data_IF_908096910838
#
_entry.id   IF_908096910838
#
_cell.length_a   1.000
_cell.length_b   1.000
_cell.length_c   1.000
_cell.angle_alpha   90.00
_cell.angle_beta   90.00
_cell.angle_gamma   90.00
#
_symmetry.space_group_name_H-M   'P 1'
#
loop_
_entity.id
_entity.type
_entity.pdbx_description
1 polymer ?
#
# COMPACT_ATOMS: atom_id res chain seq x y z
N UNK A 1 -22.16 -23.30 -67.76
CA UNK A 1 -21.43 -23.08 -66.72
C UNK A 1 -22.60 -22.33 -65.55
N UNK A 2 -22.47 -22.73 -64.43
CA UNK A 2 -23.63 -22.27 -63.36
C UNK A 2 -22.76 -21.19 -62.48
N UNK A 3 -23.71 -20.04 -61.63
CA UNK A 3 -25.33 -20.07 -61.68
C UNK A 3 -25.35 -18.54 -61.90
N UNK A 4 -26.62 -18.08 -62.46
CA UNK A 4 -27.98 -17.90 -61.28
C UNK A 4 -27.99 -17.03 -60.46
N UNK A 5 -28.85 -15.81 -60.43
CA UNK A 5 -29.09 -15.16 -59.35
C UNK A 5 -29.91 -15.49 -58.27
N UNK A 6 -29.71 -14.32 -57.27
CA UNK A 6 -30.51 -14.30 -56.53
C UNK A 6 -31.55 -15.02 -55.10
N UNK A 7 -31.06 -14.66 -53.71
CA UNK A 7 -31.59 -15.54 -52.68
C UNK A 7 -31.42 -14.80 -51.27
N UNK A 8 -32.42 -14.15 -51.22
CA UNK A 8 -32.37 -13.02 -50.23
C UNK A 8 -33.87 -14.44 -49.12
N UNK A 9 -32.62 -14.55 -47.87
CA UNK A 9 -33.30 -15.32 -46.55
C UNK A 9 -33.02 -14.58 -45.40
N UNK A 10 -34.01 -14.43 -44.12
CA UNK A 10 -33.71 -13.88 -42.82
C UNK A 10 -33.55 -14.68 -42.12
N UNK A 11 -32.68 -15.20 -41.59
CA UNK A 11 -32.64 -15.88 -39.96
C UNK A 11 -31.08 -16.06 -39.91
N UNK A 12 -30.26 -15.32 -38.67
CA UNK A 12 -28.84 -16.09 -38.43
C UNK A 12 -29.22 -15.24 -37.14
N UNK A 13 -29.29 -16.37 -35.84
CA UNK A 13 -29.17 -16.95 -34.37
C UNK A 13 -28.29 -15.45 -33.72
N UNK A 14 -29.00 -14.48 -32.46
CA UNK A 14 -28.37 -13.61 -31.90
C UNK A 14 -27.18 -13.62 -30.91
N UNK A 15 -26.69 -15.14 -30.79
CA UNK A 15 -25.28 -15.87 -30.29
C UNK A 15 -23.88 -16.15 -30.69
N UNK A 16 -24.06 -15.25 -31.63
CA UNK A 16 -22.52 -15.19 -31.92
C UNK A 16 -21.82 -13.46 -32.43
N UNK A 17 -21.51 -13.01 -31.45
CA UNK A 17 -20.85 -11.80 -31.82
C UNK A 17 -19.72 -11.86 -31.12
N UNK A 18 -18.52 -12.43 -32.11
CA UNK A 18 -17.43 -12.31 -31.84
C UNK A 18 -16.87 -10.89 -32.94
N UNK A 19 -16.91 -10.18 -31.65
CA UNK A 19 -16.03 -9.12 -31.94
C UNK A 19 -14.72 -9.17 -33.05
N UNK A 20 -14.46 -9.37 -33.97
CA UNK A 20 -13.85 -9.03 -34.67
C UNK A 20 -13.28 -7.40 -34.96
N UNK A 21 -12.32 -7.19 -34.17
CA UNK A 21 -12.45 -5.07 -34.55
C UNK A 21 -11.29 -5.19 -35.98
N UNK A 22 -11.49 -5.23 -36.58
CA UNK A 22 -11.58 -4.67 -38.25
C UNK A 22 -10.47 -3.55 -37.84
N UNK A 23 -8.93 -4.05 -38.11
CA UNK A 23 -7.48 -2.96 -37.96
C UNK A 23 -8.11 -1.64 -38.67
N UNK A 24 -8.96 -1.30 -39.69
CA UNK A 24 -8.80 -0.30 -40.47
C UNK A 24 -10.14 1.07 -39.58
N UNK A 25 -10.97 0.38 -39.15
CA UNK A 25 -11.81 1.27 -38.49
C UNK A 25 -10.84 2.35 -36.90
N UNK A 26 -9.69 1.16 -36.48
CA UNK A 26 -8.96 1.89 -35.57
C UNK A 26 -7.89 2.77 -35.86
N UNK A 27 -7.70 2.93 -37.05
CA UNK A 27 -6.74 4.04 -37.93
C UNK A 27 -7.95 5.34 -38.28
N UNK A 28 -8.87 4.93 -38.93
CA UNK A 28 -9.99 6.42 -39.02
C UNK A 28 -10.08 7.20 -37.80
N UNK A 29 -10.66 6.21 -36.50
CA UNK A 29 -10.64 7.68 -34.96
C UNK A 29 -9.05 7.99 -34.93
N UNK A 30 -7.79 7.48 -35.13
CA UNK A 30 -6.78 8.20 -35.08
C UNK A 30 -6.49 10.17 -35.91
N UNK A 31 -7.67 9.82 -36.77
CA UNK A 31 -7.03 11.27 -37.66
C UNK A 31 -8.23 12.91 -37.11
N UNK A 32 -8.74 12.39 -36.65
CA UNK A 32 -9.67 13.69 -35.80
C UNK A 32 -9.59 14.53 -34.35
N UNK A 33 -7.95 13.93 -34.14
CA UNK A 33 -7.57 14.62 -33.14
C UNK A 33 -6.31 16.02 -33.40
N UNK A 34 -6.98 17.32 -33.80
CA UNK A 34 -6.11 17.90 -33.85
C UNK A 34 -4.73 18.43 -33.26
N UNK A 35 -4.46 18.07 -31.64
CA UNK A 35 -3.26 18.13 -30.66
C UNK A 35 -2.24 17.05 -31.41
N UNK A 36 -2.49 16.07 -32.05
CA UNK A 36 -1.80 14.74 -32.49
C UNK A 36 -0.77 15.37 -33.44
N UNK A 37 -1.06 15.92 -34.20
CA UNK A 37 -1.08 16.25 -35.66
C UNK A 37 0.72 17.38 -35.50
N UNK A 38 1.09 17.87 -34.89
CA UNK A 38 2.18 18.90 -34.28
C UNK A 38 3.55 18.57 -34.29
N UNK A 39 3.72 17.10 -33.15
CA UNK A 39 4.48 16.90 -32.29
C UNK A 39 4.70 15.23 -32.65
N UNK A 40 5.91 14.76 -33.46
CA UNK A 40 6.28 13.61 -33.83
C UNK A 40 6.81 12.58 -32.76
N UNK A 41 5.97 12.26 -31.81
CA UNK A 41 6.99 11.62 -30.77
C UNK A 41 5.72 10.45 -30.63
N UNK A 42 5.93 9.19 -30.37
CA UNK A 42 5.24 8.54 -29.71
C UNK A 42 3.99 8.49 -28.81
N UNK A 43 2.39 9.02 -28.76
CA UNK A 43 1.81 9.31 -27.82
C UNK A 43 1.56 7.94 -26.84
N UNK A 44 1.71 7.99 -25.35
CA UNK A 44 1.58 7.23 -24.46
C UNK A 44 0.26 6.75 -24.58
N UNK A 45 -0.33 5.96 -24.72
CA UNK A 45 -1.91 5.24 -24.63
C UNK A 45 -2.27 5.50 -22.86
N UNK A 46 -2.70 6.92 -23.64
CA UNK A 46 -3.76 7.89 -22.10
C UNK A 46 -5.11 7.24 -22.93
N UNK A 47 -5.63 6.27 -22.31
CA UNK A 47 -7.04 5.93 -22.47
C UNK A 47 -8.14 6.90 -21.60
N UNK A 48 -8.51 7.87 -22.49
CA UNK A 48 -9.43 8.55 -22.16
C UNK A 48 -10.58 8.07 -22.34
N UNK A 49 -10.80 6.65 -20.73
CA UNK A 49 -11.82 6.45 -20.29
C UNK A 49 -12.80 7.37 -19.22
N UNK A 50 -13.75 8.09 -20.12
CA UNK A 50 -14.18 9.25 -19.75
C UNK A 50 -15.91 8.78 -19.27
N UNK A 51 -15.84 7.75 -18.58
CA UNK A 51 -16.91 7.34 -17.71
C UNK A 51 -17.13 8.09 -16.28
N UNK A 52 -17.68 9.39 -16.40
CA UNK A 52 -18.48 9.35 -15.07
C UNK A 52 -19.44 8.51 -14.80
N UNK A 53 -19.03 8.29 -13.43
CA UNK A 53 -19.83 7.51 -11.99
C UNK A 53 -19.01 6.19 -12.29
N UNK A 54 -18.67 5.85 -10.99
CA UNK A 54 -18.86 4.69 -10.58
C UNK A 54 -17.86 3.74 -10.71
N UNK A 55 -16.57 3.79 -10.54
CA UNK A 55 -16.09 2.51 -9.45
C UNK A 55 -16.02 2.59 -8.43
N UNK A 56 -17.11 1.63 -7.57
CA UNK A 56 -17.31 1.64 -6.48
C UNK A 56 -16.30 0.61 -5.55
N UNK A 57 -15.88 1.34 -5.31
CA UNK A 57 -14.78 0.53 -3.47
C UNK A 57 -14.01 -1.11 -3.90
N UNK A 58 -13.15 -1.19 -3.40
CA UNK A 58 -12.17 -1.85 -3.31
C UNK A 58 -12.90 -3.87 -2.97
N UNK A 59 -12.51 -4.48 -3.41
CA UNK A 59 -12.05 -5.48 -3.88
C UNK A 59 -13.27 -6.97 -2.50
N UNK A 60 -14.18 -6.35 -2.14
CA UNK A 60 -14.71 -7.21 -0.96
C UNK A 60 -15.22 -8.33 -1.27
N UNK A 61 -13.81 -9.14 -0.84
CA UNK A 61 -14.10 -11.04 -0.72
C UNK A 61 -14.53 -11.89 0.71
N UNK A 62 -14.13 -12.72 0.42
CA UNK A 62 -14.18 -13.74 1.77
C UNK A 62 -12.94 -13.27 2.52
N UNK A 63 -12.05 -13.24 1.82
CA UNK A 63 -10.70 -13.53 2.42
C UNK A 63 -10.61 -12.09 3.06
N UNK A 64 -11.26 -10.66 2.87
CA UNK A 64 -11.11 -9.33 3.01
C UNK A 64 -12.20 -9.43 4.71
N UNK A 65 -13.33 -10.24 4.70
CA UNK A 65 -13.91 -10.59 5.71
C UNK A 65 -13.16 -11.22 6.90
N UNK A 66 -12.46 -12.36 6.29
CA UNK A 66 -11.71 -13.04 7.15
C UNK A 66 -10.73 -11.98 8.01
N UNK A 67 -10.14 -11.37 6.80
CA UNK A 67 -8.89 -10.25 7.67
C UNK A 67 -9.78 -9.28 8.84
N UNK A 68 -10.98 -8.56 8.49
CA UNK A 68 -11.61 -8.16 9.15
C UNK A 68 -11.42 -8.69 10.87
N UNK A 69 -12.37 -9.82 10.61
CA UNK A 69 -12.79 -10.89 11.67
C UNK A 69 -11.47 -11.10 13.01
N UNK A 70 -10.59 -11.11 11.95
CA UNK A 70 -8.86 -11.52 12.44
C UNK A 70 -8.61 -10.84 13.08
N UNK A 71 -8.68 -9.33 12.46
CA UNK A 71 -8.36 -7.84 13.32
C UNK A 71 -8.71 -7.98 14.27
N UNK A 72 -10.06 -7.89 14.60
CA UNK A 72 -10.82 -7.35 15.81
C UNK A 72 -10.98 -8.41 17.14
N UNK A 73 -10.72 -9.92 16.59
CA UNK A 73 -10.00 -10.61 17.30
C UNK A 73 -8.72 -11.07 17.80
N UNK A 74 -7.48 -9.91 17.24
CA UNK A 74 -6.66 -9.78 17.54
C UNK A 74 -6.16 -8.62 18.48
N UNK A 75 -7.41 -7.11 18.63
CA UNK A 75 -7.43 -5.84 18.96
C UNK A 75 -8.59 -6.69 20.80
N UNK A 76 -9.39 -7.65 20.60
CA UNK A 76 -10.04 -7.95 21.48
C UNK A 76 -8.62 -8.72 22.30
N UNK A 77 -7.79 -9.75 21.77
CA UNK A 77 -6.58 -10.71 22.73
C UNK A 77 -5.84 -9.32 23.19
N UNK A 78 -5.35 -8.16 22.46
CA UNK A 78 -4.80 -7.21 23.12
C UNK A 78 -5.46 -6.82 24.46
N UNK A 79 -6.42 -6.21 23.96
CA UNK A 79 -7.50 -5.68 25.34
C UNK A 79 -7.57 -6.44 26.38
N UNK A 80 -7.48 -7.70 26.38
CA UNK A 80 -7.86 -8.68 27.49
C UNK A 80 -6.25 -9.06 27.96
N UNK A 81 -5.09 -8.90 27.50
CA UNK A 81 -3.82 -9.56 27.57
C UNK A 81 -3.82 -10.68 27.16
N UNK A 82 -4.84 -11.44 26.34
CA UNK A 82 -4.19 -12.62 25.98
C UNK A 82 -3.50 -13.06 24.97
N UNK A 83 -2.03 -13.03 25.68
CA UNK A 83 -0.92 -13.57 25.08
C UNK A 83 -0.65 -14.71 24.05
N UNK A 84 -1.42 -15.95 24.27
CA UNK A 84 -1.58 -17.17 23.37
C UNK A 84 -2.49 -17.04 22.01
N UNK A 85 -3.59 -16.22 22.24
CA UNK A 85 -4.39 -15.57 21.13
C UNK A 85 -3.66 -15.15 20.16
N UNK A 86 -2.99 -13.75 21.14
CA UNK A 86 -2.05 -12.35 19.97
C UNK A 86 -1.13 -13.71 19.55
N UNK A 87 -0.60 -14.40 19.57
CA UNK A 87 0.90 -15.04 19.09
C UNK A 87 0.39 -16.00 17.64
N UNK A 88 -0.70 -16.39 17.90
CA UNK A 88 -1.58 -16.75 16.37
C UNK A 88 -1.98 -15.68 15.49
N UNK A 89 -2.79 -14.69 16.28
CA UNK A 89 -3.69 -13.49 15.81
C UNK A 89 -3.18 -12.79 14.83
N UNK A 90 -1.95 -12.03 15.82
CA UNK A 90 -0.97 -11.18 14.58
C UNK A 90 -0.69 -11.20 14.04
N UNK A 91 0.45 -12.40 13.59
CA UNK A 91 1.02 -13.10 12.24
C UNK A 91 -0.33 -13.34 11.54
N UNK A 92 -1.15 -14.26 11.70
CA UNK A 92 -2.45 -14.23 10.48
C UNK A 92 -3.16 -13.20 10.10
N UNK A 93 -3.30 -11.88 11.13
CA UNK A 93 -4.19 -10.91 10.38
C UNK A 93 -2.78 -10.20 8.89
N UNK A 94 -1.77 -10.08 8.87
CA UNK A 94 -0.72 -9.94 7.95
C UNK A 94 -0.74 -10.84 7.09
N UNK A 95 -0.80 -12.74 7.25
CA UNK A 95 -0.96 -13.23 6.01
C UNK A 95 -2.31 -13.25 5.70
N UNK A 96 -3.27 -13.32 6.39
CA UNK A 96 -4.47 -12.95 5.51
C UNK A 96 -4.40 -11.44 4.30
N UNK A 97 -3.98 -10.59 5.02
CA UNK A 97 -3.74 -9.73 4.07
C UNK A 97 -3.18 -9.95 2.81
N UNK A 98 -1.97 -10.62 3.02
CA UNK A 98 -0.44 -11.02 1.73
C UNK A 98 -1.65 -11.94 1.02
N UNK A 99 -2.52 -12.80 1.47
CA UNK A 99 -3.49 -13.89 0.79
C UNK A 99 -4.46 -12.94 -0.15
N UNK A 100 -5.26 -12.06 0.52
CA UNK A 100 -6.01 -10.83 -0.35
C UNK A 100 -5.40 -10.10 -1.47
N UNK A 101 -3.98 -9.36 -1.27
CA UNK A 101 -3.10 -9.29 -1.66
C UNK A 101 -3.17 -9.95 -3.35
N UNK A 102 -3.05 -11.34 -2.57
CA UNK A 102 -2.38 -12.58 -4.17
C UNK A 102 -3.35 -12.59 -4.69
N UNK A 103 -4.77 -12.71 -4.65
CA UNK A 103 -5.63 -12.91 -4.90
C UNK A 103 -6.46 -11.99 -5.57
N UNK A 104 -6.21 -10.59 -5.65
CA UNK A 104 -6.62 -9.45 -6.18
C UNK A 104 -5.40 -9.34 -7.14
N UNK A 105 -4.48 -9.71 -7.43
CA UNK A 105 -3.41 -10.00 -8.65
C UNK A 105 -2.64 -8.70 -8.40
N UNK A 106 -2.38 -8.01 -6.81
CA UNK A 106 -1.13 -7.08 -6.58
C UNK A 106 0.00 -7.59 -6.94
N UNK A 107 0.07 -8.56 -7.27
CA UNK A 107 2.26 -9.26 -7.87
C UNK A 107 2.59 -8.24 -8.99
N UNK A 108 1.51 -7.14 -9.88
CA UNK A 108 1.78 -6.64 -11.15
C UNK A 108 2.62 -5.43 -10.78
N UNK A 109 3.41 -5.38 -11.74
CA UNK A 109 4.18 -3.96 -12.23
C UNK A 109 5.02 -3.23 -10.43
N UNK A 110 4.39 -2.12 -9.80
CA UNK A 110 4.64 -1.67 -8.43
C UNK A 110 4.41 -2.48 -7.83
N UNK A 111 3.44 -3.44 -7.60
CA UNK A 111 2.94 -4.04 -6.33
C UNK A 111 3.97 -5.49 -6.00
N UNK A 112 4.57 -5.82 -6.97
CA UNK A 112 5.62 -6.86 -5.96
C UNK A 112 6.66 -6.15 -4.91
N UNK A 113 6.63 -4.53 -5.11
CA UNK A 113 7.57 -4.00 -3.91
C UNK A 113 6.28 -3.79 -2.57
N UNK A 114 5.00 -3.40 -2.76
CA UNK A 114 3.71 -3.88 -1.64
C UNK A 114 4.38 -5.22 -1.31
N UNK A 115 3.70 -6.60 -1.76
CA UNK A 115 3.87 -7.18 -1.44
C UNK A 115 5.53 -8.05 -0.81
N UNK A 116 6.18 -7.76 -1.28
CA UNK A 116 7.77 -7.83 -0.61
C UNK A 116 7.44 -7.10 0.79
N UNK A 117 7.02 -5.72 0.84
CA UNK A 117 6.83 -5.02 2.50
C UNK A 117 6.05 -5.91 3.38
N UNK A 118 5.08 -6.40 2.45
CA UNK A 118 4.17 -7.04 3.50
C UNK A 118 4.33 -8.52 4.46
N UNK A 119 5.54 -9.33 3.09
CA UNK A 119 6.25 -10.15 3.87
C UNK A 119 6.91 -9.64 4.76
N UNK A 120 7.97 -8.78 4.80
CA UNK A 120 9.01 -8.17 5.56
C UNK A 120 8.18 -7.79 6.75
N UNK A 121 7.13 -7.12 6.48
CA UNK A 121 6.49 -6.62 7.97
C UNK A 121 5.74 -7.69 8.71
N UNK A 122 5.03 -9.24 8.20
CA UNK A 122 4.84 -10.18 8.88
C UNK A 122 6.13 -10.70 9.54
N UNK A 123 7.01 -10.77 8.68
CA UNK A 123 8.50 -10.81 9.61
C UNK A 123 8.81 -10.24 10.98
N UNK A 124 8.56 -8.90 10.54
CA UNK A 124 9.17 -7.67 11.81
C UNK A 124 8.35 -7.91 12.91
N UNK A 125 6.29 -8.54 12.29
CA UNK A 125 5.44 -8.76 13.45
C UNK A 125 6.01 -10.10 14.49
N UNK A 126 6.05 -11.26 13.59
CA UNK A 126 6.89 -12.50 14.45
C UNK A 126 7.81 -11.82 15.37
N UNK A 127 9.64 -11.33 15.00
CA UNK A 127 9.92 -10.78 15.96
C UNK A 127 10.10 -9.67 17.03
N UNK A 128 8.79 -8.87 16.85
CA UNK A 128 8.01 -8.17 17.48
C UNK A 128 7.36 -8.80 18.24
N UNK A 129 7.20 -10.08 18.70
CA UNK A 129 6.00 -10.37 19.59
C UNK A 129 6.96 -10.54 20.96
N UNK A 130 6.24 -9.85 22.06
CA UNK A 130 6.71 -9.85 23.42
C UNK A 130 7.20 -11.36 24.27
N UNK A 131 6.59 -12.41 23.54
CA UNK A 131 7.12 -13.90 23.95
C UNK A 131 8.66 -14.11 23.22
N UNK A 132 8.82 -13.90 22.12
CA UNK A 132 10.03 -13.86 21.63
C UNK A 132 11.24 -13.10 22.49
N UNK A 133 10.41 -11.52 22.41
CA UNK A 133 11.35 -10.34 23.06
C UNK A 133 11.77 -11.12 24.63
N UNK A 134 11.24 -11.67 25.33
CA UNK A 134 11.53 -12.07 26.60
C UNK A 134 12.05 -13.16 26.83
N UNK A 135 12.58 -13.76 25.73
CA UNK A 135 13.29 -15.22 25.41
C UNK A 135 14.69 -14.55 24.98
N UNK A 136 15.16 -13.54 24.19
CA UNK A 136 15.79 -13.08 23.63
C UNK A 136 15.62 -11.58 23.35
N UNK A 137 16.28 -10.80 23.97
CA UNK A 137 15.99 -8.89 23.67
C UNK A 137 16.68 -8.55 22.09
N UNK A 138 17.76 -9.43 21.53
CA UNK A 138 18.03 -9.01 19.98
C UNK A 138 17.14 -9.18 18.94
N UNK A 139 15.94 -9.64 19.30
CA UNK A 139 14.79 -9.72 18.46
C UNK A 139 14.29 -8.54 18.18
N UNK A 140 14.41 -7.96 18.59
CA UNK A 140 14.11 -6.05 18.90
C UNK A 140 14.61 -5.71 17.68
N UNK A 141 16.20 -5.64 17.22
CA UNK A 141 17.18 -5.45 16.46
C UNK A 141 16.50 -6.35 15.10
N UNK A 142 16.10 -7.54 15.18
CA UNK A 142 15.93 -8.45 14.06
C UNK A 142 14.52 -7.97 13.46
N UNK A 143 13.53 -7.60 14.39
CA UNK A 143 12.12 -6.66 14.04
C UNK A 143 12.20 -5.71 13.48
N UNK A 144 13.25 -4.84 13.86
CA UNK A 144 13.90 -3.09 13.11
C UNK A 144 14.15 -3.42 11.91
N UNK A 145 14.90 -4.15 11.55
CA UNK A 145 15.76 -4.42 10.55
C UNK A 145 14.52 -4.89 9.16
N UNK A 146 13.73 -5.96 9.75
CA UNK A 146 12.20 -6.34 8.84
C UNK A 146 11.68 -5.47 8.54
N UNK A 147 11.15 -4.65 9.62
CA UNK A 147 10.16 -3.38 9.11
C UNK A 147 10.73 -2.42 8.46
N UNK A 148 12.25 -2.14 8.83
CA UNK A 148 13.26 -1.40 7.67
C UNK A 148 13.22 -1.74 6.46
N UNK A 149 13.16 -2.87 6.03
CA UNK A 149 12.99 -3.50 4.49
C UNK A 149 11.90 -3.10 3.91
N UNK A 150 10.76 -3.29 4.76
CA UNK A 150 9.13 -2.86 4.14
C UNK A 150 9.14 -1.71 4.44
N UNK A 151 9.58 -0.59 4.66
CA UNK A 151 9.35 0.53 4.58
C UNK A 151 10.12 0.90 3.25
N UNK A 152 11.70 0.58 3.00
CA UNK A 152 12.03 0.34 1.57
C UNK A 152 11.49 0.60 0.63
N UNK A 153 11.15 -1.32 0.81
CA UNK A 153 9.88 -1.53 -0.50
C UNK A 153 8.87 -0.79 -0.72
N UNK A 154 8.44 -0.01 0.49
CA UNK A 154 6.75 0.87 -0.33
C UNK A 154 7.35 2.08 -0.68
N UNK A 155 8.66 2.44 0.03
CA UNK A 155 9.00 3.83 -0.55
C UNK A 155 9.20 3.49 -2.02
N UNK A 156 10.42 2.43 -2.63
CA UNK A 156 9.94 2.05 -4.15
C UNK A 156 9.08 1.69 -4.76
N UNK A 157 7.95 1.09 -4.07
CA UNK A 157 7.09 0.77 -4.94
C UNK A 157 5.84 2.35 -4.90
N UNK A 158 5.77 3.04 -3.69
CA UNK A 158 5.11 4.34 -4.31
C UNK A 158 5.60 5.29 -5.04
N UNK A 159 6.95 5.44 -5.65
CA UNK A 159 7.80 5.86 -6.41
C UNK A 159 8.17 5.47 -7.69
N UNK A 160 7.13 4.64 -7.92
CA UNK A 160 7.18 3.89 -9.61
C UNK A 160 5.10 4.59 -10.26
N UNK A 161 5.46 5.16 -11.39
CA UNK A 161 6.81 5.70 -12.00
C UNK A 161 6.73 6.86 -11.15
N UNK A 162 8.25 7.16 -11.13
CA UNK A 162 9.18 8.18 -10.62
C UNK A 162 8.13 9.57 -9.99
N UNK A 163 7.92 10.31 -9.14
CA UNK A 163 7.10 11.64 -9.21
C UNK A 163 8.07 12.59 -9.61
N UNK A 164 7.94 13.76 -10.29
CA UNK A 164 7.81 14.92 -10.78
C UNK A 164 8.12 15.65 -9.72
N UNK A 165 9.33 15.88 -9.51
CA UNK A 165 9.41 16.97 -8.33
C UNK A 165 9.63 18.47 -8.26
N UNK A 166 7.85 18.86 -7.85
CA UNK A 166 7.21 20.16 -7.73
C UNK A 166 7.18 20.66 -6.66
N UNK A 167 7.39 22.37 -6.60
CA UNK A 167 7.51 22.47 -5.18
C UNK A 167 6.26 22.37 -4.00
N UNK A 168 4.79 21.94 -4.88
CA UNK A 168 4.13 21.16 -3.69
C UNK A 168 4.71 19.74 -3.01
N UNK A 169 5.61 18.90 -3.95
CA UNK A 169 6.04 17.70 -3.38
C UNK A 169 7.65 18.29 -2.65
N UNK A 170 7.88 19.28 -2.77
CA UNK A 170 8.90 19.89 -1.93
C UNK A 170 8.39 20.36 -0.16
N UNK A 171 7.41 20.65 -0.47
CA UNK A 171 6.30 21.23 0.93
C UNK A 171 6.26 20.21 1.42
N UNK A 172 5.83 18.93 0.85
CA UNK A 172 5.23 17.76 2.03
C UNK A 172 6.55 17.43 2.42
N UNK A 173 7.86 16.81 1.50
CA UNK A 173 9.26 16.99 2.43
C UNK A 173 9.43 17.55 3.52
N UNK A 174 9.40 19.09 3.58
CA UNK A 174 9.57 19.81 4.10
C UNK A 174 9.05 19.90 5.32
N UNK A 175 7.89 19.65 5.27
CA UNK A 175 6.89 18.90 6.15
C UNK A 175 6.67 18.18 7.12
N UNK A 176 6.98 16.51 6.48
CA UNK A 176 7.59 15.75 7.14
C UNK A 176 8.66 15.20 7.68
N UNK A 177 9.65 16.15 7.34
CA UNK A 177 11.45 16.43 7.89
C UNK A 177 10.67 17.18 9.04
N UNK A 178 10.57 18.53 9.33
CA UNK A 178 10.17 19.07 10.65
C UNK A 178 9.50 18.35 11.36
N UNK A 179 8.07 18.29 11.23
CA UNK A 179 7.25 16.83 11.83
C UNK A 179 8.39 15.70 12.70
N UNK A 180 8.88 14.68 11.84
CA UNK A 180 10.01 13.58 12.19
C UNK A 180 11.54 14.40 12.90
N UNK A 181 12.12 15.79 12.69
CA UNK A 181 13.20 15.82 13.61
C UNK A 181 12.24 16.58 15.06
N UNK A 182 11.48 16.95 14.90
CA UNK A 182 10.73 17.57 16.41
C UNK A 182 10.55 16.13 17.60
N UNK A 183 9.40 14.82 16.82
CA UNK A 183 9.28 13.79 17.23
C UNK A 183 10.91 12.92 17.20
N UNK A 184 11.38 12.87 15.87
CA UNK A 184 13.05 12.05 16.44
C UNK A 184 13.84 12.58 17.21
N UNK A 185 13.93 14.05 17.14
CA UNK A 185 15.09 14.86 18.59
C UNK A 185 14.81 14.08 20.19
N UNK A 186 13.21 13.94 20.18
CA UNK A 186 13.58 13.50 22.15
C UNK A 186 13.21 11.75 21.89
N UNK A 187 13.01 11.25 21.13
CA UNK A 187 13.61 10.04 20.81
C UNK A 187 14.71 9.91 20.76
N UNK A 188 15.34 10.44 20.71
CA UNK A 188 17.19 10.64 20.33
C UNK A 188 18.01 10.70 21.79
N UNK A 189 17.16 11.89 22.17
CA UNK A 189 17.69 12.45 23.79
C UNK A 189 17.11 11.31 24.41
N UNK A 190 15.94 10.53 24.29
CA UNK A 190 15.78 9.40 25.24
C UNK A 190 16.59 8.28 25.32
N UNK A 191 17.16 7.86 24.01
CA UNK A 191 17.72 6.72 23.93
C UNK A 191 19.38 7.09 23.93
N UNK A 192 19.77 8.49 24.04
CA UNK A 192 21.44 8.97 24.60
C UNK A 192 21.27 8.89 26.15
N UNK A 193 20.16 8.85 27.44
CA UNK A 193 20.39 9.51 28.61
C UNK A 193 20.59 7.64 29.18
N UNK A 194 20.70 6.90 27.82
CA UNK A 194 20.72 5.20 29.02
C UNK A 194 22.44 4.56 27.95
N UNK A 195 22.88 4.56 28.34
CA UNK A 195 24.24 4.06 27.51
C UNK A 195 23.92 2.64 27.17
N UNK A 196 23.17 2.06 28.19
CA UNK A 196 23.04 0.30 26.60
C UNK A 196 22.19 0.79 26.16
N UNK A 197 21.37 2.17 25.23
CA UNK A 197 20.86 2.33 24.28
C UNK A 197 21.36 3.09 23.45
N UNK A 198 22.66 3.40 23.62
CA UNK A 198 23.14 4.06 22.32
C UNK A 198 23.91 3.65 21.04
N UNK A 199 23.96 2.14 21.45
CA UNK A 199 23.73 1.47 20.08
C UNK A 199 22.99 1.14 19.33
N UNK A 200 21.71 1.88 19.45
CA UNK A 200 20.27 1.51 18.52
C UNK A 200 20.00 2.90 18.15
N UNK A 201 21.16 3.68 18.32
CA UNK A 201 20.49 5.76 17.80
C UNK A 201 20.98 5.42 16.92
N UNK A 202 21.80 5.03 16.26
CA UNK A 202 22.10 4.79 13.86
C UNK A 202 21.04 4.17 13.71
N UNK A 203 20.78 2.86 14.06
CA UNK A 203 19.74 1.95 13.95
C UNK A 203 18.24 2.88 13.82
N UNK A 204 17.93 3.36 15.01
CA UNK A 204 16.85 4.06 14.75
C UNK A 204 16.66 5.29 14.18
N UNK A 205 17.96 6.16 13.79
CA UNK A 205 17.97 7.09 13.22
C UNK A 205 17.65 6.74 11.67
N UNK A 206 18.27 5.59 11.09
CA UNK A 206 17.95 5.17 10.05
C UNK A 206 16.89 4.63 9.52
N UNK A 207 15.83 4.06 10.69
CA UNK A 207 14.63 4.03 10.40
C UNK A 207 13.53 5.03 9.92
N UNK A 208 13.96 6.07 11.05
CA UNK A 208 13.15 7.37 11.10
C UNK A 208 13.24 7.75 9.65
N UNK A 209 14.66 7.81 9.24
CA UNK A 209 14.62 8.62 7.84
C UNK A 209 13.94 7.81 6.98
N UNK A 210 13.94 6.53 6.70
CA UNK A 210 13.38 5.76 5.96
C UNK A 210 11.55 5.69 5.47
N UNK A 211 10.77 5.31 7.11
CA UNK A 211 9.24 5.60 7.26
C UNK A 211 9.02 7.08 7.05
N UNK A 212 9.78 8.13 7.16
CA UNK A 212 9.35 9.50 7.02
C UNK A 212 9.53 9.49 5.54
N UNK A 213 9.92 8.78 4.92
CA UNK A 213 10.26 8.90 3.57
C UNK A 213 9.29 8.41 2.48
N UNK A 214 8.79 6.76 3.49
CA UNK A 214 7.74 6.42 3.04
C UNK A 214 6.52 7.29 3.09
N UNK A 215 5.87 7.99 4.44
CA UNK A 215 5.04 9.01 4.45
C UNK A 215 4.88 9.98 3.19
N UNK A 216 6.48 10.76 3.26
CA UNK A 216 6.20 11.64 2.29
C UNK A 216 5.96 11.18 0.92
N UNK A 217 6.44 10.01 0.63
CA UNK A 217 6.20 9.01 -0.76
C UNK A 217 4.91 8.72 -1.03
N UNK A 218 3.55 8.63 0.26
CA UNK A 218 2.16 8.25 0.66
C UNK A 218 1.77 9.78 -0.18
N UNK A 219 2.30 10.78 0.82
CA UNK A 219 1.42 11.70 0.69
C UNK A 219 1.41 12.59 -0.51
N UNK A 220 2.85 12.69 -1.06
CA UNK A 220 2.95 12.81 -2.52
C UNK A 220 1.66 12.42 -3.41
N UNK A 221 1.22 10.69 -3.62
CA UNK A 221 0.25 10.20 -4.10
C UNK A 221 -1.16 11.71 -4.19
N UNK A 222 -1.19 12.66 -3.93
CA UNK A 222 -2.30 13.73 -3.28
C UNK A 222 -1.80 14.76 -4.13
N UNK A 223 -1.22 14.59 -4.97
CA UNK A 223 -0.18 15.35 -5.95
C UNK A 223 -0.04 15.14 -7.28
N UNK A 224 0.16 13.84 -7.73
CA UNK A 224 -0.41 12.78 -8.92
C UNK A 224 -1.31 12.26 -9.75
N UNK A 225 -1.33 13.33 -10.55
CA UNK A 225 -2.87 12.81 -11.82
C UNK A 225 -2.90 11.50 -11.99
N UNK A 226 -1.55 10.78 -12.23
CA UNK A 226 -1.57 8.90 -12.17
C UNK A 226 -2.45 7.84 -11.07
N UNK A 227 -2.69 8.60 -9.73
CA UNK A 227 -3.19 8.35 -9.36
C UNK A 227 -4.67 8.42 -8.89
N UNK A 228 -5.97 7.03 -8.77
CA UNK A 228 -6.82 7.87 -8.03
C UNK A 228 -7.82 8.07 -6.86
N UNK A 229 -8.21 9.34 -7.06
CA UNK A 229 -8.08 10.20 -5.80
C UNK A 229 -8.36 9.72 -4.43
N UNK A 230 -9.10 8.75 -4.33
CA UNK A 230 -10.03 8.05 -3.26
C UNK A 230 -8.63 6.96 -3.45
N UNK A 231 -8.14 6.59 -3.81
CA UNK A 231 -7.04 5.54 -3.77
C UNK A 231 -5.84 6.85 -2.78
N UNK A 232 -5.49 7.63 -3.64
CA UNK A 232 -4.32 8.86 -2.83
C UNK A 232 -4.27 9.19 -1.50
N UNK A 233 -5.85 9.45 -0.93
CA UNK A 233 -6.54 9.26 0.15
C UNK A 233 -6.13 8.91 0.45
N UNK A 234 -6.43 7.33 0.86
CA UNK A 234 -6.60 6.21 1.40
C UNK A 234 -4.67 5.85 1.63
N UNK A 235 -3.92 5.68 1.10
CA UNK A 235 -2.61 5.94 0.70
C UNK A 235 -2.02 6.72 1.95
N UNK A 236 -2.07 7.91 1.55
CA UNK A 236 -1.99 8.92 2.77
C UNK A 236 -2.42 8.60 4.06
N UNK A 237 -3.41 8.57 4.22
CA UNK A 237 -4.59 8.06 5.21
C UNK A 237 -3.27 6.80 6.30
N UNK A 238 -3.01 5.71 5.19
CA UNK A 238 -2.58 4.74 5.93
C UNK A 238 -0.82 5.00 6.39
N UNK A 239 -0.42 5.66 5.35
CA UNK A 239 0.74 5.57 5.77
C UNK A 239 0.92 6.75 6.78
N UNK A 240 0.18 7.50 6.96
CA UNK A 240 0.12 8.69 8.51
C UNK A 240 -0.41 7.59 9.44
N UNK A 241 -1.09 6.28 9.48
CA UNK A 241 -1.52 5.82 10.52
C UNK A 241 -0.34 5.11 10.90
N UNK A 242 0.84 4.72 9.86
CA UNK A 242 1.80 3.87 10.15
C UNK A 242 2.82 4.42 10.92
N UNK A 243 3.01 5.18 10.43
CA UNK A 243 3.82 6.80 10.80
C UNK A 243 3.53 7.10 12.28
N UNK A 244 2.46 7.09 13.01
CA UNK A 244 1.84 7.33 13.83
C UNK A 244 1.72 5.83 15.01
N UNK A 245 1.54 4.83 14.63
CA UNK A 245 1.82 3.41 15.26
C UNK A 245 3.50 3.09 15.41
N UNK A 246 4.39 3.37 14.80
CA UNK A 246 5.93 3.32 15.12
C UNK A 246 6.34 4.75 16.08
N UNK A 247 5.76 5.20 15.32
CA UNK A 247 6.26 6.75 16.55
C UNK A 247 5.91 6.26 18.19
N UNK A 248 4.60 6.08 18.80
CA UNK A 248 3.76 5.25 19.50
C UNK A 248 4.72 4.35 20.08
N UNK A 249 5.02 2.91 19.21
CA UNK A 249 5.96 2.16 19.70
C UNK A 249 7.36 2.45 19.93
N UNK A 250 8.08 3.19 19.31
CA UNK A 250 9.28 4.10 19.94
C UNK A 250 9.28 4.57 20.92
N UNK A 251 8.32 5.31 21.12
CA UNK A 251 7.91 5.95 22.34
C UNK A 251 7.91 5.64 23.53
N UNK A 252 6.80 4.42 23.58
CA UNK A 252 6.88 3.25 24.46
C UNK A 252 7.84 2.24 24.66
N UNK A 253 8.95 2.35 23.92
CA UNK A 253 10.10 1.01 24.38
C UNK A 253 11.41 1.83 24.91
N UNK A 254 11.58 3.38 24.55
CA UNK A 254 12.43 4.16 25.03
C UNK A 254 12.47 5.29 25.65
N UNK A 255 11.47 5.79 25.95
CA UNK A 255 10.78 6.76 26.54
C UNK A 255 10.58 6.55 27.94
N UNK A 256 8.93 6.75 28.18
CA UNK A 256 8.41 6.00 28.85
C UNK A 256 6.99 5.52 28.94
N UNK A 257 6.41 4.12 29.40
CA UNK A 257 5.61 3.05 29.02
C UNK A 257 4.24 3.84 28.99
N UNK A 258 3.99 3.75 27.99
CA UNK A 258 2.29 3.67 27.77
C UNK A 258 1.37 2.89 28.05
N UNK A 259 0.44 3.06 29.24
CA UNK A 259 -0.14 1.75 29.30
C UNK A 259 -1.40 1.36 28.49
N UNK A 260 -1.79 2.17 27.22
CA UNK A 260 -2.59 1.83 26.25
C UNK A 260 -1.80 1.41 25.09
N UNK A 261 -0.16 2.04 25.05
CA UNK A 261 0.48 1.57 23.84
C UNK A 261 0.22 0.60 22.91
N UNK A 262 0.08 -0.51 23.16
CA UNK A 262 -0.13 -1.66 22.24
C UNK A 262 -1.76 -1.74 21.69
N UNK A 263 -2.59 -1.38 22.27
CA UNK A 263 -3.79 -1.12 21.78
C UNK A 263 -3.43 0.00 20.62
N UNK A 264 -3.38 0.75 21.00
CA UNK A 264 -3.15 2.22 20.13
C UNK A 264 -2.25 1.16 18.86
N UNK A 265 -1.04 0.84 19.20
CA UNK A 265 -0.46 0.69 18.20
C UNK A 265 -0.99 -0.56 17.07
N UNK A 266 -1.39 -1.43 17.90
CA UNK A 266 -2.23 -2.64 17.50
C UNK A 266 -3.44 -2.47 16.58
N UNK A 267 -4.09 -1.43 16.69
CA UNK A 267 -4.94 -0.51 15.82
C UNK A 267 -4.40 0.25 14.73
N UNK A 268 -3.60 1.18 15.23
CA UNK A 268 -3.15 2.07 13.74
C UNK A 268 -2.14 1.40 12.76
N UNK A 269 -1.75 0.34 13.39
CA UNK A 269 -0.74 -0.50 12.51
C UNK A 269 -1.96 -1.24 11.44
N UNK A 270 -2.70 -2.11 12.05
CA UNK A 270 -3.57 -2.70 11.23
C UNK A 270 -4.46 -2.07 10.42
N UNK A 271 -4.80 -0.72 10.78
CA UNK A 271 -5.21 -0.02 9.89
C UNK A 271 -4.85 0.79 8.69
N UNK A 272 -3.22 1.32 8.95
CA UNK A 272 -2.21 1.37 7.92
C UNK A 272 -1.94 0.37 6.82
N UNK A 273 -1.40 -0.97 7.34
CA UNK A 273 -1.71 -2.10 6.60
C UNK A 273 -2.73 -2.40 5.73
N UNK A 274 -3.65 -2.14 5.90
CA UNK A 274 -5.25 -2.39 5.50
C UNK A 274 -5.05 -1.20 4.32
N UNK A 275 -5.50 -0.08 4.92
CA UNK A 275 -4.89 1.23 3.97
C UNK A 275 -4.02 1.16 2.73
N UNK A 276 -2.81 0.90 2.97
CA UNK A 276 -2.12 1.16 2.21
C UNK A 276 -1.91 0.00 1.32
N UNK A 277 -2.53 -1.27 1.44
CA UNK A 277 -2.94 -2.09 0.29
C UNK A 277 -4.14 -2.15 -0.44
N UNK A 278 -4.95 -1.62 0.19
CA UNK A 278 -6.50 -1.41 0.01
C UNK A 278 -6.58 -0.54 -1.39
N UNK A 279 -5.08 1.30 -0.60
CA UNK A 279 -5.01 1.99 -2.29
C UNK A 279 -4.39 1.60 -3.34
N UNK A 280 -3.31 0.62 -2.95
CA UNK A 280 -2.77 0.34 -4.33
C UNK A 280 -3.75 -0.55 -5.35
N UNK A 281 -4.38 -1.66 -4.04
CA UNK A 281 -4.89 -2.29 -5.63
C UNK A 281 -6.36 -1.74 -6.43
N UNK A 282 -6.79 -0.63 -5.39
CA UNK A 282 -7.77 0.21 -6.39
C UNK A 282 -7.37 1.36 -7.12
N UNK A 283 -5.91 1.51 -7.27
CA UNK A 283 -5.49 2.52 -8.48
C UNK A 283 -5.06 1.58 -9.12
N UNK A 284 -4.36 0.43 -8.84
CA UNK A 284 -3.71 -0.79 -9.90
C UNK A 284 -4.10 -1.64 -10.53
N UNK A 285 -5.21 -2.61 -9.83
CA UNK A 285 -5.67 -3.28 -10.55
C UNK A 285 -7.15 -3.21 -11.47
N UNK A 286 -7.15 -3.32 -12.66
CA UNK A 286 -8.45 -3.63 -13.32
C UNK A 286 -9.61 -4.47 -12.68
N UNK A 287 -10.86 -3.11 -12.75
CA UNK A 287 -11.89 -4.04 -12.01
C UNK A 287 -12.36 -4.98 -12.84
N UNK A 288 -11.81 -5.35 -14.16
CA UNK A 288 -12.79 -6.66 -14.82
C UNK A 288 -12.35 -8.00 -14.93
N UNK A 289 -11.37 -8.07 -14.02
CA UNK A 289 -10.88 -9.42 -13.67
C UNK A 289 -12.57 -10.34 -13.29
N UNK A 290 -12.75 -11.20 -13.75
CA UNK A 290 -13.84 -11.59 -13.03
C UNK A 290 -13.60 -12.97 -12.03
N UNK A 291 -13.81 -12.57 -11.03
CA UNK A 291 -13.62 -13.80 -9.74
C UNK A 291 -14.30 -14.79 -9.31
#
# INVERSE_FOLDING_TARGET
>A
MWQVEDGASPYRDPRRRIIEYNHNELFAKRKENPLCAVLKYPCPFVALDNTPLGRPFMMINTTFFLLLITALVDWYAVFRDHYRLRYVTKPLVLILLIVWFTRSGGWEGSGVFFGVALIFSLFGDIFLLKGLLKVQPGFFQWGLVSFLIAQIAYVIGFNQPRPLLSFPSLGIVIAVALVSFFNGGRLIGSLNAKPANQKLVLPVTIYMIVISLMLASALNTLLRDDWLGSAALLSAFGATLFYISDSILAHDKFSQPIRTAEMLVTITYHLAQIGIIAAYLAHSVPLWIPY
#
